data_IF_959536045942
#
_entry.id   IF_959536045942
#
_cell.length_a   1.000
_cell.length_b   1.000
_cell.length_c   1.000
_cell.angle_alpha   90.00
_cell.angle_beta   90.00
_cell.angle_gamma   90.00
#
_symmetry.space_group_name_H-M   'P 1'
#
loop_
_entity.id
_entity.type
_entity.pdbx_description
1 polymer ?
#
# COMPACT_ATOMS: atom_id res chain seq x y z
N UNK A 1 -9.73 -23.65 -11.24
CA UNK A 1 -9.95 -22.04 -11.63
C UNK A 1 -9.77 -21.58 -12.72
N UNK A 2 -11.14 -20.92 -13.44
CA UNK A 2 -11.07 -20.32 -14.69
C UNK A 2 -9.65 -19.68 -14.99
N UNK A 3 -9.08 -19.73 -16.00
CA UNK A 3 -8.22 -18.83 -16.62
C UNK A 3 -8.39 -17.27 -16.72
N UNK A 4 -7.47 -16.54 -16.56
CA UNK A 4 -8.01 -14.79 -16.54
C UNK A 4 -6.86 -14.53 -17.75
N UNK A 5 -7.41 -13.57 -18.54
CA UNK A 5 -6.47 -12.76 -19.52
C UNK A 5 -6.27 -11.51 -19.05
N UNK A 6 -5.04 -11.07 -18.96
CA UNK A 6 -4.47 -10.24 -18.13
C UNK A 6 -3.59 -9.55 -18.96
N UNK A 7 -3.73 -7.98 -19.35
CA UNK A 7 -2.26 -7.72 -19.92
C UNK A 7 -0.96 -6.94 -18.92
N UNK A 8 0.02 -7.53 -19.59
CA UNK A 8 1.45 -7.06 -18.81
C UNK A 8 1.54 -5.71 -19.52
N UNK A 9 2.94 -4.86 -18.54
CA UNK A 9 3.08 -3.67 -19.65
C UNK A 9 4.39 -4.21 -20.01
N UNK A 10 5.52 -3.65 -20.59
CA UNK A 10 6.80 -3.98 -21.04
C UNK A 10 7.80 -3.93 -20.07
N UNK A 11 7.68 -3.12 -19.18
CA UNK A 11 8.25 -3.12 -18.08
C UNK A 11 8.18 -4.21 -17.14
N UNK A 12 6.91 -4.74 -16.90
CA UNK A 12 6.44 -5.96 -15.88
C UNK A 12 7.15 -7.36 -16.18
N UNK A 13 7.04 -7.18 -18.23
CA UNK A 13 7.39 -8.40 -18.99
C UNK A 13 8.95 -8.40 -18.37
N UNK A 14 9.75 -7.16 -18.91
CA UNK A 14 10.92 -7.10 -18.89
C UNK A 14 11.41 -7.80 -17.23
N UNK A 15 10.76 -7.33 -16.38
CA UNK A 15 11.38 -7.65 -14.39
C UNK A 15 11.25 -8.75 -14.42
N UNK A 16 10.06 -9.41 -15.23
CA UNK A 16 10.30 -11.14 -15.05
C UNK A 16 11.42 -11.55 -15.60
N UNK A 17 11.73 -11.11 -16.79
CA UNK A 17 12.29 -11.48 -17.68
C UNK A 17 14.01 -11.99 -17.70
N UNK A 18 14.52 -10.43 -16.68
CA UNK A 18 15.38 -10.36 -15.46
C UNK A 18 15.69 -11.74 -14.88
N UNK A 19 14.33 -11.72 -14.46
CA UNK A 19 14.97 -12.56 -13.46
C UNK A 19 14.14 -14.39 -13.76
N UNK A 20 14.55 -14.74 -15.38
CA UNK A 20 14.04 -16.36 -15.82
C UNK A 20 15.97 -16.35 -16.16
N UNK A 21 16.05 -17.55 -15.83
CA UNK A 21 17.68 -18.07 -16.03
C UNK A 21 17.66 -18.25 -17.39
N UNK A 22 19.34 -17.75 -17.45
CA UNK A 22 19.69 -18.13 -19.38
C UNK A 22 18.97 -19.04 -19.94
N UNK A 23 18.85 -18.72 -21.15
CA UNK A 23 17.94 -20.46 -21.96
C UNK A 23 16.77 -20.62 -21.31
N UNK A 24 15.87 -20.46 -20.34
CA UNK A 24 14.72 -20.19 -19.66
C UNK A 24 13.63 -20.12 -20.44
N UNK A 25 12.43 -20.17 -20.56
CA UNK A 25 11.12 -19.63 -20.79
C UNK A 25 10.29 -18.86 -19.51
N UNK A 26 9.99 -17.81 -19.44
CA UNK A 26 9.22 -17.08 -18.48
C UNK A 26 7.91 -17.90 -18.12
N UNK A 27 7.72 -17.98 -16.87
CA UNK A 27 6.40 -18.86 -16.01
C UNK A 27 5.96 -18.06 -15.53
N UNK A 28 5.40 -16.63 -16.52
CA UNK A 28 4.39 -15.74 -15.85
C UNK A 28 3.25 -16.25 -14.71
N UNK A 29 2.85 -17.13 -15.01
CA UNK A 29 1.78 -17.70 -14.12
C UNK A 29 2.51 -17.91 -12.78
N UNK A 30 3.65 -18.34 -12.88
CA UNK A 30 4.41 -18.32 -11.01
C UNK A 30 4.93 -17.28 -10.61
N UNK A 31 5.60 -16.36 -11.69
CA UNK A 31 5.66 -15.25 -10.95
C UNK A 31 4.84 -14.17 -10.53
N UNK A 32 3.88 -13.92 -11.27
CA UNK A 32 2.76 -13.32 -10.43
C UNK A 32 1.82 -14.13 -9.38
N UNK A 33 1.76 -15.18 -9.10
CA UNK A 33 1.51 -15.71 -7.93
C UNK A 33 2.26 -15.63 -6.87
N UNK A 34 3.55 -15.76 -6.92
CA UNK A 34 4.76 -15.75 -6.34
C UNK A 34 5.07 -14.00 -5.50
N UNK A 35 4.36 -13.04 -6.54
CA UNK A 35 4.73 -11.26 -5.96
C UNK A 35 3.27 -11.42 -5.29
N UNK A 36 2.01 -11.79 -5.76
CA UNK A 36 1.00 -11.68 -5.04
C UNK A 36 0.75 -12.51 -3.09
N UNK A 37 1.62 -13.40 -3.75
CA UNK A 37 2.05 -14.60 -2.12
C UNK A 37 3.13 -13.61 -1.15
N UNK A 38 3.80 -13.07 -1.94
CA UNK A 38 4.85 -12.07 -1.00
C UNK A 38 4.49 -10.83 -0.19
N UNK A 39 3.47 -10.16 -1.37
CA UNK A 39 2.54 -9.09 -0.92
C UNK A 39 1.40 -9.32 -0.07
N UNK A 40 1.01 -10.32 0.32
CA UNK A 40 -0.11 -10.51 0.96
C UNK A 40 0.94 -11.34 2.38
N UNK A 41 1.92 -11.77 2.12
CA UNK A 41 2.89 -12.01 3.49
C UNK A 41 3.16 -10.88 4.09
N UNK A 42 3.83 -9.84 3.58
CA UNK A 42 4.08 -8.26 3.77
C UNK A 42 3.07 -7.72 4.65
N UNK A 43 1.87 -7.97 3.66
CA UNK A 43 0.59 -6.77 4.28
C UNK A 43 -0.13 -7.58 5.91
N UNK A 44 0.18 -8.26 5.97
CA UNK A 44 0.28 -9.63 7.06
C UNK A 44 0.91 -9.21 8.57
N UNK A 45 2.24 -9.39 7.73
CA UNK A 45 3.55 -9.47 9.18
C UNK A 45 4.26 -8.18 9.16
N UNK A 46 4.04 -7.11 8.60
CA UNK A 46 4.51 -5.79 8.47
C UNK A 46 3.32 -4.94 8.74
N UNK A 47 2.28 -5.15 9.44
CA UNK A 47 1.11 -4.16 9.68
C UNK A 47 1.47 -3.63 10.90
N UNK A 48 1.70 -2.01 11.03
CA UNK A 48 2.53 -1.56 11.65
C UNK A 48 1.58 -1.77 13.49
N UNK A 49 1.49 -1.60 14.23
CA UNK A 49 0.60 -1.24 15.56
C UNK A 49 0.31 0.18 15.81
N UNK A 50 -0.93 0.32 15.33
CA UNK A 50 -1.49 1.63 15.41
C UNK A 50 -2.82 1.44 16.21
N UNK A 51 -3.28 2.48 17.04
CA UNK A 51 -5.02 2.93 17.78
C UNK A 51 -5.88 2.83 16.58
N UNK A 52 -7.21 2.31 17.03
CA UNK A 52 -8.43 2.65 16.60
C UNK A 52 -8.45 3.75 15.41
N UNK A 53 -8.00 5.12 16.37
CA UNK A 53 -8.19 6.58 15.97
C UNK A 53 -7.94 7.02 14.86
N UNK A 54 -6.31 6.73 14.96
CA UNK A 54 -5.02 6.39 13.83
C UNK A 54 -5.78 5.95 12.64
N UNK A 55 -6.10 4.28 12.75
CA UNK A 55 -6.72 3.64 11.36
C UNK A 55 -7.63 4.37 10.93
N UNK A 56 -8.45 4.67 11.80
CA UNK A 56 -9.91 5.81 10.79
C UNK A 56 -9.16 7.15 10.18
N UNK A 57 -8.28 7.51 11.35
CA UNK A 57 -7.64 8.70 10.38
C UNK A 57 -7.06 8.60 9.16
N UNK A 58 -6.46 7.43 8.90
CA UNK A 58 -5.58 7.00 7.70
C UNK A 58 -6.81 6.31 6.84
N UNK A 59 -7.75 5.69 7.31
CA UNK A 59 -8.81 5.88 6.20
C UNK A 59 -9.48 7.02 5.63
N UNK A 60 -9.77 7.77 6.50
CA UNK A 60 -10.67 8.64 5.89
C UNK A 60 -9.92 9.81 5.20
N UNK A 61 -8.28 9.51 4.89
CA UNK A 61 -7.06 10.75 4.35
C UNK A 61 -7.12 9.59 3.03
N UNK A 62 -7.46 8.34 2.77
CA UNK A 62 -7.74 7.88 1.67
C UNK A 62 -8.86 7.49 0.89
N UNK A 63 -10.15 8.18 1.55
CA UNK A 63 -11.26 7.96 1.30
C UNK A 63 -11.66 8.66 -0.17
N UNK A 64 -11.77 7.72 -1.09
CA UNK A 64 -12.32 7.64 -2.31
C UNK A 64 -11.11 7.77 -3.45
N UNK A 65 -9.42 7.31 -2.81
CA UNK A 65 -8.58 7.05 -3.53
C UNK A 65 -8.18 5.99 -4.13
N UNK A 66 -8.30 5.93 -5.51
CA UNK A 66 -7.66 5.29 -6.23
C UNK A 66 -6.50 4.73 -6.02
N UNK A 67 -6.36 3.51 -5.13
CA UNK A 67 -5.36 2.72 -4.63
C UNK A 67 -4.95 1.85 -5.43
N UNK A 68 -5.26 1.25 -6.63
CA UNK A 68 -4.59 0.45 -7.86
C UNK A 68 -3.51 0.99 -8.37
N UNK A 69 -3.55 2.29 -8.35
CA UNK A 69 -1.85 2.93 -8.51
C UNK A 69 -1.44 3.76 -7.54
N UNK A 70 -0.31 2.63 -6.80
CA UNK A 70 0.62 3.48 -5.90
C UNK A 70 1.32 4.09 -6.37
N UNK A 71 1.56 5.29 -5.76
CA UNK A 71 2.82 6.16 -6.19
C UNK A 71 3.82 5.88 -5.01
N UNK A 72 5.08 5.56 -5.65
CA UNK A 72 6.33 5.16 -4.89
C UNK A 72 7.44 5.82 -5.21
N UNK A 73 8.12 6.07 -4.03
CA UNK A 73 7.95 6.11 -2.55
C UNK A 73 7.03 6.43 -1.98
N UNK A 74 6.19 5.03 -1.25
CA UNK A 74 4.75 5.90 -0.25
C UNK A 74 5.24 6.20 0.49
N UNK A 75 4.82 7.44 0.74
CA UNK A 75 4.89 8.64 2.33
C UNK A 75 3.57 9.17 2.82
N UNK A 76 2.95 8.12 3.28
CA UNK A 76 1.70 8.69 4.04
C UNK A 76 1.60 10.10 4.88
N UNK A 77 2.85 9.94 5.92
CA UNK A 77 2.83 11.79 6.40
C UNK A 77 3.03 12.71 5.40
N UNK A 78 3.24 12.41 3.81
CA UNK A 78 2.95 13.76 3.24
C UNK A 78 1.49 13.78 2.92
N UNK A 79 0.97 12.58 2.78
CA UNK A 79 -0.46 12.43 2.24
C UNK A 79 -1.36 12.80 3.62
N UNK A 80 -1.65 12.68 4.72
CA UNK A 80 -2.36 13.33 5.44
C UNK A 80 -1.66 14.67 5.84
N UNK A 81 -0.31 15.01 5.31
CA UNK A 81 -0.20 16.81 5.60
C UNK A 81 -1.08 17.39 4.39
N UNK A 82 -0.99 16.90 2.96
CA UNK A 82 -1.58 17.16 1.95
C UNK A 82 -3.33 17.25 2.33
N UNK A 83 -4.01 16.07 2.66
CA UNK A 83 -5.35 15.92 2.98
C UNK A 83 -6.09 17.09 4.07
N UNK A 84 -5.17 17.61 4.78
CA UNK A 84 -5.34 18.55 5.91
C UNK A 84 -4.42 19.63 5.49
N UNK A 85 -3.75 20.31 4.01
CA UNK A 85 -3.91 20.95 3.90
C UNK A 85 -2.57 21.89 4.48
N UNK A 86 -2.11 21.08 4.93
CA UNK A 86 -0.59 21.39 5.90
C UNK A 86 0.60 21.41 5.61
N UNK A 87 1.23 22.07 5.53
CA UNK A 87 2.74 22.05 5.26
C UNK A 87 3.86 21.35 6.42
N UNK A 88 3.55 21.27 7.73
CA UNK A 88 3.82 20.27 9.07
C UNK A 88 3.13 20.24 10.14
N UNK A 89 3.68 19.22 11.05
CA UNK A 89 2.75 18.92 11.94
C UNK A 89 1.89 19.79 12.91
N UNK A 90 2.98 20.84 12.81
CA UNK A 90 2.80 21.92 14.46
C UNK A 90 1.40 22.88 13.89
N UNK A 91 1.03 22.18 12.29
CA UNK A 91 -0.47 23.24 12.27
C UNK A 91 -1.51 22.59 12.51
N UNK A 92 -1.45 21.40 13.13
CA UNK A 92 -2.19 20.20 13.02
C UNK A 92 -2.81 19.91 14.51
N UNK A 93 -3.88 19.26 14.96
CA UNK A 93 -4.16 19.04 15.90
C UNK A 93 -3.06 17.99 16.84
N UNK A 94 -2.81 17.57 17.96
CA UNK A 94 -1.81 16.90 18.55
C UNK A 94 -1.62 15.75 18.15
N UNK A 95 -3.07 15.03 17.76
CA UNK A 95 -3.54 13.63 17.68
C UNK A 95 -2.49 13.05 16.13
N UNK A 96 -3.38 14.01 15.43
CA UNK A 96 -2.88 13.85 13.91
C UNK A 96 -1.27 14.40 13.76
N UNK A 97 -1.04 15.25 14.38
CA UNK A 97 0.54 15.63 14.47
C UNK A 97 1.49 14.14 14.96
N UNK A 98 1.00 13.60 16.42
CA UNK A 98 1.64 12.24 16.91
C UNK A 98 1.50 11.22 15.76
N UNK A 99 0.39 11.04 15.12
CA UNK A 99 0.32 9.85 13.70
C UNK A 99 1.19 10.19 13.01
N UNK A 100 1.33 11.95 12.21
CA UNK A 100 2.61 11.91 11.26
C UNK A 100 3.93 11.20 11.96
N UNK A 101 3.92 11.83 13.33
CA UNK A 101 5.34 11.13 13.62
C UNK A 101 5.69 9.55 13.58
N UNK A 102 4.62 8.68 14.03
CA UNK A 102 3.94 7.95 14.14
C UNK A 102 4.78 6.90 12.89
N UNK A 103 4.16 7.75 11.81
CA UNK A 103 4.12 7.13 9.87
C UNK A 103 5.58 7.06 9.24
N UNK A 104 6.29 8.64 9.81
CA UNK A 104 7.06 8.82 9.27
C UNK A 104 8.74 8.42 9.51
N UNK A 105 8.75 7.28 10.67
CA UNK A 105 9.80 6.41 10.99
C UNK A 105 9.23 5.10 10.15
N UNK A 106 8.40 4.73 9.99
CA UNK A 106 7.73 3.26 9.42
C UNK A 106 8.62 2.89 7.85
N UNK A 107 8.95 2.05 7.53
CA UNK A 107 9.73 1.67 6.79
C UNK A 107 8.84 1.51 5.05
N UNK A 108 9.11 1.28 4.10
CA UNK A 108 8.85 1.63 2.93
C UNK A 108 7.44 -0.09 3.29
N UNK A 109 8.12 -1.10 3.31
CA UNK A 109 7.15 -2.03 3.76
C UNK A 109 5.69 -2.16 4.49
N UNK A 110 6.11 -1.31 5.68
CA UNK A 110 4.66 -0.98 6.65
C UNK A 110 4.16 0.06 6.12
N UNK A 111 5.11 0.73 5.33
CA UNK A 111 4.03 1.88 4.89
C UNK A 111 2.89 1.25 3.93
N UNK A 112 3.46 0.04 3.16
CA UNK A 112 2.61 -0.47 2.15
C UNK A 112 1.74 -1.64 2.59
N UNK A 113 2.03 -1.90 3.47
CA UNK A 113 0.69 -2.73 4.89
C UNK A 113 -0.19 -1.71 5.25
N UNK A 114 0.01 -0.80 5.28
CA UNK A 114 -0.77 0.29 5.95
C UNK A 114 -1.82 0.57 4.19
N UNK A 115 -1.48 0.56 3.25
CA UNK A 115 -2.17 0.97 2.13
C UNK A 115 -2.85 -0.09 1.81
N UNK A 116 -2.21 -1.58 1.94
CA UNK A 116 -3.02 -2.26 1.73
C UNK A 116 -4.40 -2.51 2.35
N UNK A 117 -4.43 -2.35 4.21
CA UNK A 117 -5.19 -2.91 5.16
C UNK A 117 -6.50 -1.41 4.49
N UNK A 118 -6.02 -0.28 3.93
CA UNK A 118 -7.12 0.64 3.68
C UNK A 118 -7.52 0.32 2.43
N UNK A 119 -6.96 -0.66 1.71
CA UNK A 119 -7.83 -1.09 0.45
C UNK A 119 -8.58 -2.16 0.91
N UNK A 120 -8.33 -3.18 1.94
CA UNK A 120 -9.30 -3.95 2.02
C UNK A 120 -10.18 -3.85 3.09
N UNK A 121 -10.44 -2.37 3.72
CA UNK A 121 -11.25 -1.38 4.27
C UNK A 121 -12.51 -1.24 3.25
N UNK A 122 -12.09 -0.31 2.54
CA UNK A 122 -13.22 0.05 1.53
C UNK A 122 -13.43 -1.49 0.76
N UNK A 123 -12.87 -2.05 -0.07
CA UNK A 123 -13.13 -2.84 -0.41
C UNK A 123 -14.00 -3.79 0.24
N UNK A 124 -14.13 -4.02 1.49
CA UNK A 124 -15.36 -4.53 2.34
C UNK A 124 -16.43 -3.90 2.49
N UNK A 125 -16.56 -2.50 2.30
CA UNK A 125 -17.91 -1.88 2.36
C UNK A 125 -18.44 -1.40 3.62
N UNK A 126 -17.46 -1.81 4.70
CA UNK A 126 -17.49 -1.58 6.27
C UNK A 126 -17.46 0.37 6.10
N UNK A 127 -18.77 0.53 6.50
CA UNK A 127 -19.05 2.06 7.52
C UNK A 127 -18.60 2.39 8.42
N UNK A 128 -17.70 3.37 8.64
CA UNK A 128 -17.04 3.61 9.82
C UNK A 128 -18.67 4.24 10.52
N UNK A 129 -19.56 2.81 11.61
CA UNK A 129 -20.42 3.49 12.27
C UNK A 129 -19.75 3.91 13.90
#
# INVERSE_FOLDING_TARGET
MAKKSVHLTTTTEQYIADRTPQGGTPNYSAHTNAAFALLAHIAKNEKPQLENSEWTEIYNVYAGSDLTKIALPINIAADILEYYGATVPKQLNDDVANLINKVVDLSQVQQFAIIDAVRVFWASGESNE
#
